data_IF_610892771901
#
_entry.id   IF_610892771901
#
_cell.length_a   1.000
_cell.length_b   1.000
_cell.length_c   1.000
_cell.angle_alpha   90.00
_cell.angle_beta   90.00
_cell.angle_gamma   90.00
#
_symmetry.space_group_name_H-M   'P 1'
#
loop_
_entity.id
_entity.type
_entity.pdbx_description
1 polymer ?
#
# COMPACT_ATOMS: atom_id res chain seq x y z
N UNK A 1 -37.60 -67.84 31.58
CA UNK A 1 -37.08 -69.74 31.14
C UNK A 1 -38.15 -70.13 30.43
N UNK A 2 -38.37 -71.07 29.52
CA UNK A 2 -37.90 -71.06 28.26
C UNK A 2 -38.49 -69.67 27.40
N UNK A 3 -39.47 -70.54 26.02
CA UNK A 3 -39.39 -71.16 25.05
C UNK A 3 -39.69 -70.57 23.67
N UNK A 4 -39.20 -71.51 22.87
CA UNK A 4 -40.49 -72.02 21.34
C UNK A 4 -41.31 -71.22 20.81
N UNK A 5 -41.46 -69.93 20.06
CA UNK A 5 -41.15 -71.07 18.46
C UNK A 5 -42.64 -71.05 17.79
N UNK A 6 -43.02 -71.04 16.20
CA UNK A 6 -42.23 -70.32 15.14
C UNK A 6 -43.59 -69.97 14.46
N UNK A 7 -43.71 -69.01 13.10
CA UNK A 7 -44.43 -69.12 11.98
C UNK A 7 -43.46 -68.85 10.94
N UNK A 8 -43.83 -69.50 9.77
CA UNK A 8 -43.09 -69.45 8.07
C UNK A 8 -43.39 -68.09 7.69
N UNK A 9 -42.02 -68.06 6.93
CA UNK A 9 -41.25 -68.42 5.75
C UNK A 9 -42.21 -68.59 4.36
N UNK A 10 -41.90 -68.00 3.52
CA UNK A 10 -42.39 -68.42 2.27
C UNK A 10 -41.11 -67.42 0.90
N UNK A 11 -41.19 -67.91 0.38
CA UNK A 11 -39.57 -67.33 -1.05
C UNK A 11 -40.67 -67.05 -2.05
N UNK A 12 -40.05 -66.11 -3.06
CA UNK A 12 -39.71 -65.27 -4.43
C UNK A 12 -39.63 -63.64 -4.18
N UNK A 13 -38.52 -63.93 -5.16
CA UNK A 13 -37.77 -64.23 -5.99
C UNK A 13 -36.75 -62.39 -6.83
N UNK A 14 -35.36 -62.86 -7.63
CA UNK A 14 -35.34 -61.39 -8.12
C UNK A 14 -36.02 -61.52 -9.73
N UNK A 15 -35.67 -60.16 -9.29
CA UNK A 15 -35.64 -59.41 -11.15
C UNK A 15 -34.62 -57.38 -10.78
N UNK A 16 -34.01 -57.96 -11.40
CA UNK A 16 -32.68 -56.96 -11.32
C UNK A 16 -33.33 -55.56 -12.01
N UNK A 17 -33.61 -54.32 -11.75
CA UNK A 17 -33.24 -53.28 -13.03
C UNK A 17 -32.36 -52.53 -12.77
N UNK A 18 -31.14 -52.36 -13.86
CA UNK A 18 -30.32 -51.31 -13.19
C UNK A 18 -30.27 -50.32 -13.64
N UNK A 19 -30.61 -48.92 -12.60
CA UNK A 19 -29.89 -47.58 -13.04
C UNK A 19 -29.30 -47.02 -12.22
N UNK A 20 -27.92 -46.53 -12.89
CA UNK A 20 -27.17 -46.04 -12.17
C UNK A 20 -27.06 -44.63 -11.95
N UNK A 21 -27.94 -43.51 -12.04
CA UNK A 21 -27.80 -42.76 -12.21
C UNK A 21 -26.72 -41.87 -11.51
N UNK A 22 -26.01 -41.12 -12.07
CA UNK A 22 -24.73 -40.46 -11.51
C UNK A 22 -25.17 -39.34 -10.85
N UNK A 23 -24.99 -38.98 -9.77
CA UNK A 23 -24.89 -38.16 -8.63
C UNK A 23 -23.33 -37.78 -9.30
N UNK A 24 -22.28 -37.77 -10.25
CA UNK A 24 -21.59 -36.55 -10.43
C UNK A 24 -21.69 -35.30 -10.30
N UNK A 25 -21.50 -35.04 -8.70
CA UNK A 25 -21.49 -33.79 -8.42
C UNK A 25 -20.51 -33.29 -9.32
N UNK A 26 -20.73 -32.46 -10.46
CA UNK A 26 -20.54 -31.21 -11.30
C UNK A 26 -20.31 -30.14 -9.73
N UNK A 27 -19.26 -29.66 -9.34
CA UNK A 27 -18.47 -28.95 -8.44
C UNK A 27 -17.96 -28.37 -9.88
N UNK A 28 -18.97 -27.39 -10.63
CA UNK A 28 -18.91 -26.41 -11.75
C UNK A 28 -17.49 -25.64 -11.07
N UNK A 29 -16.35 -25.98 -10.18
CA UNK A 29 -15.28 -25.28 -10.06
C UNK A 29 -15.02 -24.26 -11.76
N UNK A 30 -16.00 -22.75 -11.52
CA UNK A 30 -15.79 -21.41 -11.92
C UNK A 30 -14.52 -20.98 -12.06
N UNK A 31 -13.61 -21.25 -13.51
CA UNK A 31 -12.15 -20.74 -13.11
C UNK A 31 -12.33 -19.66 -12.33
N UNK A 32 -11.69 -19.05 -11.27
CA UNK A 32 -11.77 -17.85 -10.66
C UNK A 32 -10.96 -16.98 -11.74
N UNK A 33 -11.95 -15.57 -12.31
CA UNK A 33 -11.47 -15.50 -13.42
C UNK A 33 -10.33 -14.58 -12.93
N UNK A 34 -8.77 -15.05 -13.52
CA UNK A 34 -7.64 -14.96 -12.18
C UNK A 34 -7.62 -12.74 -12.52
N UNK A 35 -8.05 -12.80 -11.42
CA UNK A 35 -8.57 -11.11 -10.90
C UNK A 35 -7.20 -10.26 -11.43
N UNK A 36 -7.84 -9.29 -12.17
CA UNK A 36 -6.74 -9.06 -13.65
C UNK A 36 -5.72 -8.73 -12.76
N UNK A 37 -4.37 -8.65 -13.07
CA UNK A 37 -2.86 -8.41 -12.59
C UNK A 37 -2.86 -6.52 -12.32
N UNK A 38 -3.43 -6.17 -11.04
CA UNK A 38 -3.35 -5.07 -10.79
C UNK A 38 -2.78 -4.14 -11.23
N UNK A 39 -2.20 -3.18 -12.41
CA UNK A 39 -0.85 -2.21 -12.77
C UNK A 39 -0.91 -1.45 -11.30
N UNK A 40 0.13 -1.34 -10.72
CA UNK A 40 0.67 -0.12 -9.86
C UNK A 40 0.11 1.20 -10.66
N UNK A 41 -0.67 1.89 -9.11
CA UNK A 41 -1.22 3.56 -9.43
C UNK A 41 -0.75 3.77 -10.65
N UNK A 42 -1.16 4.34 -11.86
CA UNK A 42 -0.57 4.78 -12.90
C UNK A 42 -0.55 6.45 -13.08
N UNK A 43 0.39 7.13 -13.50
CA UNK A 43 0.06 8.43 -14.08
C UNK A 43 -0.82 9.01 -14.58
N UNK A 44 -1.57 10.55 -13.53
CA UNK A 44 -2.55 10.77 -13.98
C UNK A 44 -4.15 9.91 -13.28
N UNK A 45 -3.95 8.98 -13.08
CA UNK A 45 -4.75 7.77 -11.94
C UNK A 45 -5.46 8.76 -10.71
N UNK A 46 -6.86 8.88 -10.51
CA UNK A 46 -7.60 9.54 -9.63
C UNK A 46 -7.64 8.55 -8.63
N UNK A 47 -8.15 8.46 -7.59
CA UNK A 47 -8.10 7.72 -6.55
C UNK A 47 -8.77 8.36 -5.35
N UNK A 48 -8.96 7.78 -4.41
CA UNK A 48 -9.85 7.91 -2.68
C UNK A 48 -8.86 7.56 -1.85
N UNK A 49 -8.23 8.04 -0.75
CA UNK A 49 -7.64 7.47 0.60
C UNK A 49 -8.79 7.93 1.58
N UNK A 50 -9.13 7.04 2.05
CA UNK A 50 -9.70 7.26 3.91
C UNK A 50 -9.10 7.13 4.49
N UNK A 51 -8.68 8.21 5.43
CA UNK A 51 -8.05 8.02 6.92
C UNK A 51 -8.78 8.16 7.95
N UNK A 52 -9.23 7.02 9.06
CA UNK A 52 -10.01 6.88 10.11
C UNK A 52 -9.34 7.25 11.29
N UNK A 53 -10.01 7.65 12.30
CA UNK A 53 -9.23 7.15 13.90
C UNK A 53 -9.42 6.12 14.20
N UNK A 54 -7.86 5.92 14.26
CA UNK A 54 -7.88 4.32 14.51
C UNK A 54 -6.57 3.86 13.58
N UNK A 55 -6.03 4.55 12.54
CA UNK A 55 -5.11 4.45 11.88
C UNK A 55 -4.81 3.36 10.81
N UNK A 56 -6.30 3.10 10.40
CA UNK A 56 -6.39 1.95 9.25
C UNK A 56 -7.17 2.83 8.24
N UNK A 57 -5.77 3.17 7.50
CA UNK A 57 -5.67 4.03 6.18
C UNK A 57 -6.34 2.78 5.21
N UNK A 58 -7.26 2.85 4.39
CA UNK A 58 -7.77 2.38 3.41
C UNK A 58 -8.13 2.82 2.12
N UNK A 59 -7.44 2.69 1.05
CA UNK A 59 -8.29 3.23 -0.37
C UNK A 59 -9.49 2.39 -1.00
N UNK A 60 -9.94 3.69 -1.64
CA UNK A 60 -11.15 3.14 -1.93
C UNK A 60 -10.84 2.67 -3.50
N UNK A 61 -11.91 1.81 -4.62
CA UNK A 61 -11.87 1.74 -5.93
C UNK A 61 -11.51 2.66 -6.33
N UNK A 62 -11.04 2.90 -7.89
CA UNK A 62 -10.96 1.54 -8.53
C UNK A 62 -9.55 1.35 -7.76
N UNK A 63 -8.66 1.28 -6.98
CA UNK A 63 -8.08 0.88 -7.05
C UNK A 63 -8.13 -0.42 -5.87
N UNK A 64 -8.03 -1.75 -6.11
CA UNK A 64 -8.46 -2.64 -5.38
C UNK A 64 -6.89 -2.64 -4.35
N UNK A 65 -7.29 -3.45 -2.98
CA UNK A 65 -7.08 -3.06 -1.28
C UNK A 65 -5.63 -3.95 -1.19
N UNK A 66 -4.85 -4.22 -2.42
CA UNK A 66 -3.40 -4.67 -2.07
C UNK A 66 -2.58 -3.78 -1.88
N UNK A 67 -2.77 -2.55 -2.31
CA UNK A 67 -1.76 -1.38 -2.17
C UNK A 67 -2.19 -0.49 -0.69
N UNK A 68 -0.56 -0.69 -0.03
CA UNK A 68 -0.55 -0.26 1.54
C UNK A 68 0.00 0.90 1.32
N UNK A 69 -0.29 1.77 2.33
CA UNK A 69 0.46 3.43 2.21
C UNK A 69 1.29 3.04 3.40
N UNK A 70 2.92 3.20 3.62
CA UNK A 70 3.72 2.79 4.99
C UNK A 70 4.12 3.88 5.26
N UNK A 71 4.06 5.13 5.12
CA UNK A 71 4.40 6.66 5.24
C UNK A 71 4.67 7.50 3.79
N UNK A 72 5.08 8.46 4.42
CA UNK A 72 4.76 10.14 3.16
C UNK A 72 4.47 11.10 4.37
N UNK A 73 4.61 12.31 3.20
CA UNK A 73 4.41 13.71 3.84
C UNK A 73 3.80 14.62 2.81
N UNK A 74 3.29 15.73 3.09
CA UNK A 74 2.95 16.59 2.51
C UNK A 74 4.50 18.09 2.18
N UNK A 75 4.63 18.41 0.81
CA UNK A 75 5.49 18.93 0.12
C UNK A 75 4.97 20.45 0.35
N UNK A 76 4.08 19.95 0.23
CA UNK A 76 3.60 22.22 0.50
C UNK A 76 2.55 22.52 2.09
N UNK A 77 2.66 23.85 1.97
CA UNK A 77 1.42 24.28 3.32
C UNK A 77 -0.04 24.24 2.55
N UNK A 78 -0.83 23.76 3.62
CA UNK A 78 -1.50 23.59 3.12
C UNK A 78 -2.49 24.58 3.34
N UNK A 79 -2.09 25.20 4.08
CA UNK A 79 -2.99 27.12 4.79
C UNK A 79 -2.33 27.76 3.45
N UNK A 80 -1.49 27.50 2.08
CA UNK A 80 -1.00 27.91 1.48
C UNK A 80 -1.88 27.94 -0.19
N UNK A 81 -1.53 26.55 -0.25
CA UNK A 81 -1.65 25.99 -1.58
C UNK A 81 -3.21 24.91 -1.43
N UNK A 82 -3.80 25.74 -2.40
CA UNK A 82 -5.20 24.41 -2.64
C UNK A 82 -5.32 23.42 -3.03
N UNK A 83 -4.19 22.82 -3.86
CA UNK A 83 -4.05 21.34 -4.14
C UNK A 83 -2.42 21.07 -3.84
N UNK A 84 -2.11 20.98 -2.65
CA UNK A 84 -0.78 20.63 -2.11
C UNK A 84 -0.33 19.61 -2.93
N UNK A 85 1.14 19.06 -3.23
CA UNK A 85 1.96 18.03 -3.23
C UNK A 85 2.03 17.06 -2.13
N UNK A 86 2.03 16.10 -2.07
CA UNK A 86 2.60 14.73 -1.56
C UNK A 86 3.32 13.87 -2.19
N UNK A 87 4.27 13.38 -1.15
CA UNK A 87 5.19 12.34 -1.52
C UNK A 87 5.03 10.74 -0.78
N UNK A 88 4.92 9.97 -0.95
CA UNK A 88 4.33 8.68 -0.37
C UNK A 88 5.01 7.75 -0.93
N UNK A 89 5.75 6.61 0.34
CA UNK A 89 5.72 5.71 -0.12
C UNK A 89 4.94 4.38 0.38
N UNK A 90 4.65 3.64 -0.57
CA UNK A 90 3.71 2.46 -0.97
C UNK A 90 4.43 1.14 -1.48
N UNK A 91 3.23 0.26 -0.54
CA UNK A 91 3.48 -1.17 -0.87
C UNK A 91 2.77 -1.47 -2.05
N UNK A 92 2.93 -2.63 -2.85
CA UNK A 92 1.77 -3.09 -3.03
C UNK A 92 2.08 -4.81 -3.93
N UNK A 93 1.18 -5.93 -3.33
CA UNK A 93 1.96 -6.82 -3.12
C UNK A 93 3.30 -6.99 -2.98
N UNK A 94 3.76 -6.73 -1.77
CA UNK A 94 5.37 -6.82 -1.71
C UNK A 94 6.33 -5.51 -2.41
N UNK A 95 5.97 -4.73 -3.37
CA UNK A 95 6.86 -4.25 -4.01
C UNK A 95 6.92 -2.97 -3.64
N UNK A 96 7.70 -2.31 -3.11
CA UNK A 96 7.19 -0.69 -2.42
C UNK A 96 8.15 0.43 -4.12
N UNK A 97 7.07 1.70 -4.26
CA UNK A 97 7.12 2.64 -4.68
C UNK A 97 7.10 3.73 -4.29
N UNK A 98 8.03 4.88 -4.51
CA UNK A 98 7.38 6.41 -4.36
C UNK A 98 6.41 7.17 -5.19
N UNK A 99 5.73 7.65 -5.19
CA UNK A 99 4.66 8.15 -5.04
C UNK A 99 4.63 9.77 -5.34
N UNK A 100 4.76 10.87 -5.99
CA UNK A 100 4.41 12.09 -6.52
C UNK A 100 3.20 12.20 -6.73
N UNK A 101 2.53 12.44 -5.83
CA UNK A 101 0.80 13.24 -5.83
C UNK A 101 0.43 14.52 -5.57
N UNK A 102 -0.70 14.56 -5.76
CA UNK A 102 -1.82 15.92 -5.47
C UNK A 102 -2.90 15.83 -5.27
N UNK A 103 -3.48 16.27 -3.86
CA UNK A 103 -4.39 16.49 -3.56
C UNK A 103 -5.66 17.16 -4.07
N UNK A 104 -6.40 16.42 -4.50
CA UNK A 104 -7.62 17.12 -5.56
C UNK A 104 -8.75 17.37 -4.93
N UNK A 105 -9.44 16.94 -3.75
CA UNK A 105 -9.99 17.16 -2.68
C UNK A 105 -9.43 16.49 -1.20
N UNK A 106 -10.13 17.21 -0.28
CA UNK A 106 -10.30 16.93 0.99
C UNK A 106 -11.63 17.46 1.43
N UNK A 107 -11.98 16.21 2.36
CA UNK A 107 -13.25 16.34 2.91
C UNK A 107 -13.46 15.33 4.47
N UNK A 108 -13.69 16.32 5.37
CA UNK A 108 -13.25 15.82 6.77
C UNK A 108 -15.03 15.67 7.02
N UNK A 109 -15.74 14.74 8.12
CA UNK A 109 -16.79 14.47 8.43
C UNK A 109 -16.18 13.94 9.88
N UNK A 110 -17.94 13.90 10.70
CA UNK A 110 -17.51 13.41 12.13
C UNK A 110 -18.30 11.46 12.11
N UNK A 111 -17.53 11.23 13.05
CA UNK A 111 -17.96 10.06 13.10
C UNK A 111 -18.37 9.28 14.50
N UNK A 112 -18.58 8.15 14.99
CA UNK A 112 -19.21 8.30 15.99
C UNK A 112 -17.71 7.80 17.26
N UNK A 113 -16.56 7.61 16.78
CA UNK A 113 -15.30 7.81 17.69
C UNK A 113 -14.33 8.30 17.22
N UNK A 114 -14.71 10.16 16.40
CA UNK A 114 -13.93 10.77 16.08
C UNK A 114 -13.88 11.63 14.90
N UNK A 115 -13.03 12.44 14.47
CA UNK A 115 -13.06 12.71 13.07
C UNK A 115 -12.71 11.51 11.65
N UNK A 116 -12.91 11.58 10.44
CA UNK A 116 -12.40 10.70 9.72
C UNK A 116 -12.58 11.69 8.51
N UNK A 117 -11.47 11.83 7.51
CA UNK A 117 -10.90 12.40 6.37
C UNK A 117 -10.78 11.29 5.23
N UNK A 118 -11.22 11.89 4.18
CA UNK A 118 -11.65 11.64 2.96
C UNK A 118 -10.59 12.40 2.24
N UNK A 119 -9.34 12.12 1.70
CA UNK A 119 -8.59 12.41 0.09
C UNK A 119 -9.21 12.26 -0.96
N UNK A 120 -9.35 13.38 -2.53
CA UNK A 120 -8.97 12.06 -3.21
C UNK A 120 -7.79 12.83 -4.14
N UNK A 121 -6.95 11.62 -4.29
CA UNK A 121 -5.66 12.22 -4.83
C UNK A 121 -5.29 11.89 -6.71
N UNK A 122 -4.35 12.58 -6.95
CA UNK A 122 -3.97 12.36 -8.21
C UNK A 122 -2.11 11.40 -8.17
N UNK A 123 -2.56 10.64 -8.69
CA UNK A 123 -0.84 10.54 -9.29
C UNK A 123 -0.38 11.34 -10.11
N UNK A 124 1.00 11.95 -10.10
CA UNK A 124 1.54 12.45 -10.80
C UNK A 124 2.84 12.12 -11.47
N UNK A 125 3.56 11.06 -10.65
CA UNK A 125 4.53 10.27 -11.14
C UNK A 125 4.96 9.51 -10.11
N UNK A 126 5.72 8.06 -10.36
CA UNK A 126 5.78 7.07 -9.81
C UNK A 126 7.39 6.62 -9.50
N UNK A 127 8.12 5.59 -8.96
CA UNK A 127 9.07 5.40 -9.01
C UNK A 127 8.84 3.94 -8.22
N UNK A 128 9.44 2.95 -8.76
CA UNK A 128 9.53 1.80 -8.53
C UNK A 128 10.79 1.34 -7.47
N UNK A 129 10.88 1.17 -6.21
CA UNK A 129 12.19 0.58 -5.09
C UNK A 129 12.49 -0.62 -5.23
N UNK A 130 13.87 -0.43 -5.81
CA UNK A 130 14.53 -1.92 -5.96
C UNK A 130 14.53 -3.17 -4.65
N UNK A 131 14.51 -2.74 -3.48
CA UNK A 131 14.18 -3.55 -2.32
C UNK A 131 13.31 -2.73 -1.22
N UNK A 132 12.40 -3.57 0.09
CA UNK A 132 12.33 -2.79 1.10
C UNK A 132 13.43 -1.84 1.64
N UNK A 133 12.77 -0.82 2.10
CA UNK A 133 13.76 0.05 2.44
C UNK A 133 12.97 1.27 3.79
N UNK A 134 13.71 1.95 3.61
CA UNK A 134 13.02 3.75 4.54
C UNK A 134 13.01 4.70 2.97
N UNK A 135 12.45 5.84 2.57
CA UNK A 135 12.18 7.14 2.66
C UNK A 135 12.67 7.77 3.52
N UNK A 136 13.92 8.90 2.97
CA UNK A 136 13.75 9.88 3.84
C UNK A 136 13.35 10.90 2.46
N UNK A 137 12.58 12.29 3.13
CA UNK A 137 12.25 13.28 2.19
C UNK A 137 12.52 14.51 3.29
N UNK A 138 13.45 15.54 2.45
CA UNK A 138 13.52 17.24 3.05
C UNK A 138 11.71 17.61 2.25
N UNK A 139 11.51 18.30 3.10
CA UNK A 139 10.53 19.25 2.53
C UNK A 139 10.69 20.66 3.02
N UNK A 140 10.93 21.49 2.90
CA UNK A 140 11.51 22.98 3.07
C UNK A 140 11.10 23.44 4.79
N UNK A 141 10.08 22.37 5.02
CA UNK A 141 9.70 22.81 6.53
C UNK A 141 9.44 21.32 6.95
N UNK A 142 10.07 20.07 6.67
CA UNK A 142 9.92 18.37 6.91
C UNK A 142 10.82 18.60 8.12
N UNK A 143 11.04 17.34 8.88
CA UNK A 143 11.41 17.36 10.21
C UNK A 143 13.01 16.37 9.81
N UNK A 144 13.21 15.53 8.62
CA UNK A 144 14.05 15.39 7.94
C UNK A 144 15.00 16.74 7.02
N UNK A 145 15.81 16.82 7.19
CA UNK A 145 16.92 18.49 6.86
C UNK A 145 18.22 17.35 6.32
N UNK A 146 18.20 17.90 4.87
CA UNK A 146 19.33 16.81 3.37
C UNK A 146 19.87 17.73 3.24
N UNK A 147 21.68 18.07 3.37
CA UNK A 147 22.24 18.63 2.33
C UNK A 147 23.35 17.87 1.11
N UNK A 148 23.08 18.71 -0.01
CA UNK A 148 24.18 18.10 -0.78
C UNK A 148 25.65 19.06 -0.92
N UNK A 149 26.87 18.26 -0.84
CA UNK A 149 28.47 19.02 -0.81
C UNK A 149 28.04 20.08 0.50
N UNK A 150 27.69 19.86 1.62
CA UNK A 150 27.14 20.78 2.92
C UNK A 150 25.93 22.00 2.12
N UNK A 151 25.48 22.28 1.32
CA UNK A 151 24.04 22.96 0.81
C UNK A 151 22.86 22.19 1.27
N UNK A 152 22.66 23.00 1.88
CA UNK A 152 20.62 22.58 2.45
C UNK A 152 20.26 22.07 1.21
N UNK A 153 19.31 20.96 1.03
CA UNK A 153 18.48 20.79 0.13
C UNK A 153 16.94 20.39 0.23
N UNK A 154 16.11 21.29 -0.45
CA UNK A 154 14.76 21.31 0.07
C UNK A 154 14.49 20.45 -1.31
N UNK A 155 12.86 19.94 -0.98
CA UNK A 155 12.14 19.26 -2.35
C UNK A 155 12.48 18.15 -2.47
N UNK A 156 13.39 17.02 -1.92
CA UNK A 156 14.66 16.43 -2.18
C UNK A 156 14.01 14.97 -1.44
N UNK A 157 14.02 14.19 -2.48
CA UNK A 157 13.16 12.43 -1.45
C UNK A 157 14.82 11.40 -2.36
N UNK A 158 14.97 10.67 -0.97
CA UNK A 158 16.01 10.12 -0.47
C UNK A 158 15.84 8.71 -0.14
N UNK A 159 16.35 7.31 -0.65
CA UNK A 159 15.75 6.09 -0.52
C UNK A 159 17.04 5.54 -0.15
N UNK A 160 17.20 4.76 1.20
CA UNK A 160 18.25 3.71 2.07
C UNK A 160 17.15 2.33 1.97
N UNK A 161 18.18 1.78 3.01
CA UNK A 161 17.77 -0.07 3.06
C UNK A 161 17.84 0.64 4.34
N UNK A 162 16.83 -0.20 5.29
CA UNK A 162 17.35 0.13 7.04
C UNK A 162 18.23 -0.85 7.48
N UNK A 163 18.35 -0.91 8.82
CA UNK A 163 19.63 -1.40 9.46
C UNK A 163 18.97 -0.95 10.84
N UNK A 164 19.48 -2.63 11.79
CA UNK A 164 19.44 -2.81 12.89
C UNK A 164 19.66 -1.63 14.33
N UNK A 165 20.03 -0.85 13.91
CA UNK A 165 21.25 0.13 14.30
C UNK A 165 20.92 1.80 14.21
N UNK A 166 20.26 1.79 12.91
CA UNK A 166 19.53 3.45 12.03
C UNK A 166 19.42 4.26 13.54
N UNK A 167 18.65 4.12 14.59
CA UNK A 167 18.49 5.07 15.83
C UNK A 167 19.91 5.51 16.12
N UNK A 168 21.29 5.15 16.42
CA UNK A 168 22.70 5.55 16.71
C UNK A 168 22.95 6.52 15.80
N UNK A 169 22.84 6.57 14.80
CA UNK A 169 22.69 7.32 13.65
C UNK A 169 22.65 8.66 13.35
N UNK A 170 23.33 9.87 13.76
CA UNK A 170 23.01 11.42 13.11
C UNK A 170 22.15 11.30 12.27
N UNK A 171 23.15 11.16 11.48
CA UNK A 171 22.80 11.53 9.64
C UNK A 171 23.35 10.06 9.35
N UNK A 172 22.21 9.94 8.16
CA UNK A 172 22.53 9.16 6.98
C UNK A 172 23.26 9.71 5.49
N UNK A 173 24.26 9.01 5.32
CA UNK A 173 25.03 9.15 3.88
C UNK A 173 25.48 8.03 2.93
N UNK A 174 24.91 6.77 3.62
CA UNK A 174 24.39 5.31 2.71
C UNK A 174 23.23 5.35 1.92
N UNK A 175 23.12 6.57 1.01
CA UNK A 175 22.14 6.86 0.51
C UNK A 175 21.57 5.94 -0.65
N UNK A 176 21.22 5.14 -1.41
CA UNK A 176 21.10 4.11 -2.46
C UNK A 176 20.50 4.85 -4.21
N UNK A 177 18.98 5.71 -3.44
CA UNK A 177 18.39 6.65 -4.87
C UNK A 177 17.99 7.92 -4.12
N UNK A 178 18.08 8.45 -4.92
CA UNK A 178 17.73 9.82 -5.01
C UNK A 178 16.61 10.39 -5.82
N UNK A 179 15.93 11.22 -5.53
CA UNK A 179 15.25 12.32 -6.45
C UNK A 179 14.39 13.65 -6.15
N UNK A 180 15.11 14.83 -6.75
CA UNK A 180 14.78 16.00 -6.69
C UNK A 180 13.12 16.29 -7.60
N UNK A 181 12.21 16.84 -6.67
CA UNK A 181 10.70 16.74 -6.73
C UNK A 181 10.69 17.93 -7.87
N UNK A 182 10.33 17.77 -9.22
CA UNK A 182 10.52 19.05 -10.22
C UNK A 182 9.07 19.39 -9.72
N UNK A 183 8.84 20.60 -9.01
CA UNK A 183 6.96 21.33 -8.78
C UNK A 183 6.54 22.03 -10.51
N UNK A 184 7.58 22.15 -11.38
CA UNK A 184 7.12 22.91 -12.45
C UNK A 184 6.54 21.58 -13.24
N UNK A 185 7.45 20.72 -13.86
CA UNK A 185 7.27 19.49 -14.70
C UNK A 185 5.94 18.39 -13.82
N UNK A 186 6.18 18.33 -12.41
CA UNK A 186 5.26 17.42 -11.31
C UNK A 186 5.45 15.49 -11.86
N UNK A 187 7.01 15.73 -11.89
CA UNK A 187 7.75 14.63 -11.56
C UNK A 187 9.10 14.45 -10.77
N UNK A 188 9.37 13.70 -10.06
CA UNK A 188 11.04 12.75 -9.48
C UNK A 188 11.52 12.60 -10.62
N UNK A 189 12.84 13.57 -10.50
CA UNK A 189 13.77 13.58 -11.32
C UNK A 189 15.08 13.32 -10.56
N UNK A 190 15.53 12.10 -10.96
CA UNK A 190 16.72 11.20 -10.70
C UNK A 190 17.62 11.96 -10.04
N UNK A 191 18.45 11.99 -9.16
CA UNK A 191 20.20 12.52 -8.81
C UNK A 191 20.91 11.87 -7.93
N UNK A 192 22.22 12.09 -8.48
CA UNK A 192 23.41 10.80 -8.16
C UNK A 192 23.12 11.01 -6.23
N UNK A 193 22.85 10.23 -5.67
CA UNK A 193 22.87 10.29 -4.04
C UNK A 193 24.67 10.77 -3.30
N UNK A 194 25.64 10.85 -4.27
CA UNK A 194 26.90 11.38 -3.97
C UNK A 194 26.74 12.21 -3.29
N UNK A 195 27.53 12.64 -2.39
CA UNK A 195 27.63 13.94 -1.74
C UNK A 195 25.96 14.17 -0.70
N UNK A 196 25.04 14.07 -0.58
CA UNK A 196 24.10 14.33 0.21
C UNK A 196 24.08 12.94 1.43
N UNK A 197 23.74 13.91 2.68
CA UNK A 197 23.36 13.96 4.10
C UNK A 197 22.27 13.90 4.32
N UNK A 198 21.67 13.28 5.20
CA UNK A 198 20.08 13.54 5.69
C UNK A 198 20.14 13.27 7.39
N UNK A 199 19.64 14.25 7.71
CA UNK A 199 19.44 14.28 9.19
C UNK A 199 18.53 12.80 9.61
N UNK A 200 18.71 12.10 10.54
CA UNK A 200 17.93 10.74 10.95
C UNK A 200 16.92 11.25 12.16
N UNK A 201 15.72 10.96 11.37
CA UNK A 201 14.35 11.36 12.07
C UNK A 201 14.05 10.35 13.35
N UNK A 202 14.74 9.48 13.74
CA UNK A 202 14.94 8.62 14.87
C UNK A 202 15.93 9.06 16.13
N UNK A 203 16.71 10.19 16.03
CA UNK A 203 17.75 10.28 16.47
C UNK A 203 17.04 11.12 17.72
N UNK A 204 17.50 10.61 19.04
CA UNK A 204 17.10 10.74 20.21
C UNK A 204 15.83 9.99 21.00
N UNK A 205 15.49 9.12 19.87
CA UNK A 205 14.27 8.47 20.29
C UNK A 205 14.60 7.24 20.58
N UNK A 206 14.11 6.10 21.90
CA UNK A 206 14.88 5.22 22.87
C UNK A 206 14.44 3.64 22.31
#
# INVERSE_FOLDING_TARGET
MPALTPARSSWLALTLFASPLLEASLALAYPSAPTPASAPLQRGQVYRRLQGAGGREGLQPPTPGAIRVLGGGMLDDPGRVTRPLLIELMEDRGRQWVMLERQVTLRTWRQRHGLANSQTLQVLDGKPLPARGQLLFTMANGPVACSLNGSEEADLVAFRLVGDRDHQIPRFTDLRLAWRVNRQQLRLEPMDPAGLSCANPAEGQP
#
